data_IF_223645931003
#
_entry.id   IF_223645931003
#
_cell.length_a   1.000
_cell.length_b   1.000
_cell.length_c   1.000
_cell.angle_alpha   90.00
_cell.angle_beta   90.00
_cell.angle_gamma   90.00
#
_symmetry.space_group_name_H-M   'P 1'
#
loop_
_entity.id
_entity.type
_entity.pdbx_description
1 polymer ?
#
# COMPACT_ATOMS: atom_id res chain seq x y z
N UNK A 1 -63.44 -29.84 -24.82
CA UNK A 1 -64.05 -29.97 -23.54
C UNK A 1 -62.69 -31.01 -22.75
N UNK A 2 -62.49 -30.45 -21.83
CA UNK A 2 -61.28 -31.27 -21.14
C UNK A 2 -60.14 -30.20 -21.01
N UNK A 3 -59.08 -29.01 -20.31
CA UNK A 3 -58.99 -28.69 -19.17
C UNK A 3 -58.15 -29.52 -18.73
N UNK A 4 -56.97 -29.09 -18.36
CA UNK A 4 -55.70 -29.02 -17.49
C UNK A 4 -54.99 -30.06 -17.20
N UNK A 5 -53.61 -29.77 -17.38
CA UNK A 5 -52.67 -30.79 -16.60
C UNK A 5 -51.30 -29.97 -16.24
N UNK A 6 -51.20 -28.75 -16.08
CA UNK A 6 -50.01 -28.30 -15.27
C UNK A 6 -49.86 -28.00 -13.65
N UNK A 7 -49.28 -29.04 -13.05
CA UNK A 7 -49.94 -28.73 -11.87
C UNK A 7 -48.95 -29.25 -11.05
N UNK A 8 -47.82 -30.31 -11.58
CA UNK A 8 -47.10 -31.38 -11.03
C UNK A 8 -45.85 -30.90 -11.27
N UNK A 9 -45.18 -30.07 -12.07
CA UNK A 9 -43.43 -29.84 -11.59
C UNK A 9 -43.05 -28.73 -11.01
N UNK A 10 -44.20 -27.85 -10.53
CA UNK A 10 -43.93 -26.64 -9.56
C UNK A 10 -43.64 -26.96 -8.11
N UNK A 11 -44.53 -28.14 -7.85
CA UNK A 11 -44.27 -28.25 -6.22
C UNK A 11 -43.05 -29.70 -5.87
N UNK A 12 -42.31 -30.05 -6.77
CA UNK A 12 -41.54 -31.05 -6.92
C UNK A 12 -40.12 -30.22 -6.86
N UNK A 13 -40.09 -29.17 -7.33
CA UNK A 13 -38.85 -28.24 -7.57
C UNK A 13 -38.87 -26.98 -5.81
N UNK A 14 -40.20 -26.63 -5.61
CA UNK A 14 -39.88 -26.55 -4.11
C UNK A 14 -40.08 -27.14 -3.22
N UNK A 15 -40.19 -28.11 -2.89
CA UNK A 15 -40.29 -29.20 -1.95
C UNK A 15 -38.28 -29.81 -1.84
N UNK A 16 -37.53 -29.48 -3.12
CA UNK A 16 -35.90 -30.08 -3.33
C UNK A 16 -34.87 -28.53 -2.62
N UNK A 17 -35.78 -27.33 -2.88
CA UNK A 17 -35.35 -26.08 -2.53
C UNK A 17 -35.55 -26.30 -0.64
N UNK A 18 -36.92 -26.66 0.06
CA UNK A 18 -36.86 -26.40 1.21
C UNK A 18 -36.44 -27.19 2.03
N UNK A 19 -36.07 -28.61 1.57
CA UNK A 19 -34.91 -29.79 2.29
C UNK A 19 -33.60 -29.81 2.68
N UNK A 20 -32.93 -28.58 1.01
CA UNK A 20 -31.77 -28.29 1.35
C UNK A 20 -31.20 -26.78 2.19
N UNK A 21 -32.32 -25.87 1.89
CA UNK A 21 -32.28 -24.89 3.22
C UNK A 21 -32.53 -25.52 4.85
N UNK A 22 -33.15 -26.57 4.98
CA UNK A 22 -33.21 -27.06 6.30
C UNK A 22 -31.95 -27.65 6.87
N UNK A 23 -31.30 -28.59 5.87
CA UNK A 23 -29.66 -29.38 6.74
C UNK A 23 -28.89 -28.24 6.17
N UNK A 24 -28.98 -27.14 5.85
CA UNK A 24 -28.01 -25.74 6.18
C UNK A 24 -28.12 -25.04 7.47
N UNK A 25 -29.37 -25.10 7.67
CA UNK A 25 -29.40 -23.78 8.78
C UNK A 25 -29.41 -24.82 10.35
N UNK A 26 -29.11 -26.26 10.45
CA UNK A 26 -28.67 -27.45 11.44
C UNK A 26 -27.10 -27.16 11.98
N UNK A 27 -25.80 -26.57 10.92
CA UNK A 27 -25.05 -26.86 10.96
C UNK A 27 -24.26 -25.51 11.82
N UNK A 28 -25.00 -24.66 11.92
CA UNK A 28 -24.51 -23.41 12.07
C UNK A 28 -25.14 -22.72 13.74
N UNK A 29 -24.99 -23.80 14.48
CA UNK A 29 -25.88 -23.10 15.77
C UNK A 29 -25.33 -24.62 17.29
N UNK A 30 -23.99 -25.18 16.84
CA UNK A 30 -23.14 -25.94 17.35
C UNK A 30 -22.09 -25.93 17.44
N UNK A 31 -21.34 -24.84 17.36
CA UNK A 31 -19.35 -24.82 17.65
C UNK A 31 -19.44 -23.68 18.25
N UNK A 32 -19.76 -23.11 19.67
CA UNK A 32 -19.14 -22.70 20.59
C UNK A 32 -19.16 -23.29 21.43
N UNK A 33 -17.47 -24.39 21.41
CA UNK A 33 -17.88 -24.74 22.33
C UNK A 33 -16.30 -24.20 22.20
N UNK A 34 -15.64 -23.65 23.70
CA UNK A 34 -14.72 -23.90 24.30
C UNK A 34 -13.38 -23.79 23.75
N UNK A 35 -12.52 -23.34 23.18
CA UNK A 35 -11.42 -24.48 22.56
C UNK A 35 -10.49 -24.67 23.54
N UNK A 36 -10.19 -25.57 24.28
CA UNK A 36 -9.47 -26.42 25.19
C UNK A 36 -7.81 -25.30 25.18
N UNK A 37 -7.66 -25.02 26.37
CA UNK A 37 -6.09 -23.74 26.20
C UNK A 37 -4.74 -24.83 25.59
N UNK A 38 -5.15 -26.20 25.47
CA UNK A 38 -4.11 -27.17 25.14
C UNK A 38 -3.51 -27.02 23.66
N UNK A 39 -4.76 -26.39 22.60
CA UNK A 39 -4.44 -25.99 21.53
C UNK A 39 -3.59 -24.79 21.04
N UNK A 40 -4.24 -23.57 22.40
CA UNK A 40 -3.68 -22.51 21.89
C UNK A 40 -1.85 -22.64 22.14
N UNK A 41 -1.63 -23.81 23.30
CA UNK A 41 -0.27 -23.84 23.67
C UNK A 41 0.58 -24.31 22.53
N UNK A 42 0.36 -25.22 21.84
CA UNK A 42 0.54 -26.05 20.06
C UNK A 42 0.81 -25.39 19.49
N UNK A 43 -0.06 -24.39 19.01
CA UNK A 43 -0.33 -23.60 18.12
C UNK A 43 0.66 -21.97 18.05
N UNK A 44 1.08 -21.71 19.44
CA UNK A 44 1.91 -20.81 19.55
C UNK A 44 3.66 -21.44 19.89
N UNK A 45 4.01 -22.53 19.82
CA UNK A 45 4.47 -23.09 20.03
C UNK A 45 5.01 -23.14 18.60
N UNK A 46 4.39 -24.14 17.35
CA UNK A 46 3.96 -23.65 16.15
C UNK A 46 4.53 -23.09 15.51
N UNK A 47 4.14 -21.41 15.71
CA UNK A 47 4.18 -20.24 15.52
C UNK A 47 6.29 -20.08 16.05
N UNK A 48 6.64 -20.26 17.34
CA UNK A 48 7.61 -19.89 17.54
C UNK A 48 8.46 -20.82 17.04
N UNK A 49 8.59 -22.14 16.15
CA UNK A 49 9.09 -22.96 15.53
C UNK A 49 9.56 -22.67 14.25
N UNK A 50 8.31 -21.80 13.91
CA UNK A 50 7.98 -21.03 11.95
C UNK A 50 9.05 -19.87 12.28
N UNK A 51 8.96 -19.03 13.53
CA UNK A 51 10.14 -18.13 13.41
C UNK A 51 11.57 -18.00 13.84
N UNK A 52 11.54 -19.68 14.42
CA UNK A 52 12.82 -19.66 14.75
C UNK A 52 13.71 -20.50 13.17
N UNK A 53 13.07 -21.01 12.41
CA UNK A 53 12.98 -21.54 11.37
C UNK A 53 13.31 -20.54 10.60
N UNK A 54 13.04 -19.60 10.17
CA UNK A 54 12.55 -18.32 9.39
C UNK A 54 13.93 -17.83 10.00
N UNK A 55 14.53 -17.53 11.23
CA UNK A 55 15.70 -16.82 11.83
C UNK A 55 16.70 -17.88 11.48
N UNK A 56 17.05 -19.07 11.21
CA UNK A 56 17.72 -19.70 10.71
C UNK A 56 17.89 -20.14 9.02
N UNK A 57 16.93 -19.85 8.37
CA UNK A 57 16.95 -19.73 6.82
C UNK A 57 17.74 -18.46 6.52
N UNK A 58 17.46 -17.37 7.47
CA UNK A 58 18.10 -15.73 7.38
C UNK A 58 19.74 -16.32 7.86
N UNK A 59 20.11 -16.59 8.62
CA UNK A 59 21.30 -17.19 9.02
C UNK A 59 22.05 -17.77 7.96
N UNK A 60 21.48 -18.47 7.28
CA UNK A 60 21.98 -19.84 6.48
C UNK A 60 22.34 -18.88 4.86
N UNK A 61 21.78 -18.05 4.55
CA UNK A 61 21.42 -17.33 3.71
C UNK A 61 23.02 -16.22 3.85
N UNK A 62 22.93 -15.70 5.37
CA UNK A 62 23.92 -14.86 5.46
C UNK A 62 25.69 -15.65 5.39
N UNK A 63 25.02 -16.61 5.56
CA UNK A 63 26.77 -17.67 5.98
C UNK A 63 27.00 -18.05 4.33
N UNK A 64 26.36 -18.49 3.71
CA UNK A 64 26.59 -18.98 2.03
C UNK A 64 27.25 -17.59 1.29
N UNK A 65 27.08 -16.10 1.78
CA UNK A 65 27.64 -15.13 0.75
C UNK A 65 28.77 -14.74 0.57
N UNK A 66 29.79 -15.43 1.80
CA UNK A 66 31.33 -15.27 1.77
C UNK A 66 32.17 -15.71 1.43
N UNK A 67 32.50 -16.11 0.36
CA UNK A 67 33.43 -16.44 -0.61
C UNK A 67 33.18 -15.39 -2.06
N UNK A 68 34.84 -14.39 -2.07
CA UNK A 68 35.16 -13.89 -2.98
C UNK A 68 34.64 -13.38 -3.92
N UNK A 69 34.07 -12.35 -3.84
CA UNK A 69 33.53 -11.79 -5.61
C UNK A 69 33.66 -9.90 -5.16
N UNK A 70 35.49 -9.29 -5.00
CA UNK A 70 35.11 -8.32 -5.55
C UNK A 70 33.95 -7.57 -5.75
N UNK A 71 34.00 -6.41 -4.81
CA UNK A 71 33.59 -4.77 -4.69
C UNK A 71 33.08 -3.99 -6.00
N UNK A 72 32.09 -4.68 -6.40
CA UNK A 72 31.02 -3.94 -7.36
C UNK A 72 29.90 -4.16 -7.40
N UNK A 73 29.43 -4.78 -5.89
CA UNK A 73 27.89 -4.62 -5.47
C UNK A 73 27.39 -3.63 -4.62
N UNK A 74 28.41 -2.86 -4.68
CA UNK A 74 28.27 -1.56 -3.75
C UNK A 74 26.92 -0.54 -4.56
N UNK A 75 25.57 -1.00 -3.73
CA UNK A 75 24.79 -0.04 -3.73
C UNK A 75 24.11 0.05 -5.23
N UNK A 76 23.05 -0.68 -5.55
CA UNK A 76 21.58 -0.71 -6.26
C UNK A 76 20.89 -0.11 -5.95
N UNK A 77 20.62 0.55 -5.02
CA UNK A 77 19.30 1.23 -4.12
C UNK A 77 19.71 2.30 -3.21
N UNK A 78 21.70 2.79 -3.78
CA UNK A 78 22.40 3.70 -2.89
C UNK A 78 20.75 5.24 -3.08
N UNK A 79 20.28 5.56 -4.03
CA UNK A 79 19.63 6.68 -4.35
C UNK A 79 17.88 6.52 -3.86
N UNK A 80 17.84 4.90 -3.35
CA UNK A 80 16.48 5.28 -2.56
C UNK A 80 16.84 5.04 -1.32
N UNK A 81 15.62 6.41 -0.52
CA UNK A 81 15.86 6.87 0.82
C UNK A 81 14.63 6.04 1.66
N UNK A 82 14.84 5.73 2.77
CA UNK A 82 13.18 5.16 3.29
C UNK A 82 12.72 6.18 4.65
N UNK A 83 11.77 6.68 4.76
CA UNK A 83 10.77 7.92 5.42
C UNK A 83 9.62 7.30 5.84
N UNK A 84 9.29 8.08 7.00
CA UNK A 84 7.70 7.93 7.26
C UNK A 84 6.96 9.63 7.16
N UNK A 85 5.76 9.55 7.03
CA UNK A 85 5.19 10.60 7.15
C UNK A 85 3.76 10.43 8.25
N UNK A 86 4.13 11.01 9.02
CA UNK A 86 2.81 11.16 10.30
C UNK A 86 1.32 11.52 9.21
N UNK A 87 0.55 9.97 9.85
CA UNK A 87 -0.30 10.19 9.19
C UNK A 87 -1.79 10.13 9.68
N UNK A 88 -3.07 10.94 9.52
CA UNK A 88 -4.05 10.58 10.32
C UNK A 88 -4.55 9.21 10.60
N UNK A 89 -4.60 8.69 11.47
CA UNK A 89 -5.10 7.46 12.16
C UNK A 89 -6.65 7.48 11.17
N UNK A 90 -7.35 8.22 11.20
CA UNK A 90 -9.03 8.64 10.81
C UNK A 90 -9.10 9.65 9.85
N UNK A 91 -9.25 9.36 8.57
CA UNK A 91 -9.93 10.95 8.04
C UNK A 91 -11.23 11.17 7.82
N UNK A 92 -12.02 9.93 8.08
CA UNK A 92 -13.24 10.31 8.50
C UNK A 92 -13.79 10.59 9.82
N UNK A 93 -13.21 11.44 10.87
CA UNK A 93 -12.99 11.50 12.19
C UNK A 93 -13.91 13.14 11.81
N UNK A 94 -15.07 13.52 12.29
CA UNK A 94 -15.49 14.79 11.36
C UNK A 94 -15.08 15.63 12.77
N UNK A 95 -14.35 17.11 12.23
CA UNK A 95 -13.95 18.01 12.79
C UNK A 95 -15.20 18.32 13.66
N UNK A 96 -15.72 18.48 14.94
CA UNK A 96 -17.17 18.75 15.36
C UNK A 96 -17.47 19.96 15.17
N UNK A 97 -17.31 21.04 14.29
CA UNK A 97 -18.33 22.21 14.06
C UNK A 97 -19.71 21.78 14.41
N UNK A 98 -20.13 21.19 16.20
CA UNK A 98 -21.46 21.51 16.17
C UNK A 98 -21.60 21.31 18.14
N UNK A 99 -22.35 22.36 18.67
CA UNK A 99 -22.22 22.61 19.79
C UNK A 99 -22.77 21.38 21.14
N UNK A 100 -22.19 20.60 20.77
CA UNK A 100 -22.04 19.57 21.99
C UNK A 100 -21.20 19.21 22.50
N UNK A 101 -20.92 19.77 24.14
CA UNK A 101 -20.24 19.83 25.22
C UNK A 101 -18.76 18.85 24.96
N UNK A 102 -17.50 19.45 25.02
CA UNK A 102 -15.84 19.12 24.84
C UNK A 102 -15.81 17.75 25.77
N UNK A 103 -15.37 17.13 24.75
CA UNK A 103 -14.17 15.85 24.89
C UNK A 103 -13.85 16.07 23.60
N UNK A 104 -12.08 16.85 23.73
CA UNK A 104 -11.81 16.94 22.79
C UNK A 104 -11.16 15.88 21.83
N UNK A 105 -12.17 15.50 21.32
CA UNK A 105 -11.39 14.39 20.06
C UNK A 105 -10.27 14.78 19.54
N UNK A 106 -9.53 13.64 19.92
CA UNK A 106 -8.47 14.12 20.01
C UNK A 106 -7.72 13.47 18.70
N UNK A 107 -7.20 14.35 17.39
CA UNK A 107 -6.88 13.55 16.59
C UNK A 107 -5.57 12.78 16.33
N UNK A 108 -5.49 11.33 15.97
CA UNK A 108 -4.61 10.48 16.58
C UNK A 108 -3.60 10.02 15.31
N UNK A 109 -2.38 10.03 15.31
CA UNK A 109 -1.91 10.05 14.14
C UNK A 109 -1.31 8.21 13.91
N UNK A 110 -0.55 8.26 12.32
CA UNK A 110 0.15 6.77 12.88
C UNK A 110 0.98 7.59 11.71
N UNK A 111 3.13 6.63 11.94
CA UNK A 111 3.75 6.58 11.05
C UNK A 111 3.47 5.54 9.80
N UNK A 112 3.32 6.12 8.89
CA UNK A 112 3.10 5.86 7.35
C UNK A 112 4.63 5.36 6.52
N UNK A 113 4.94 4.55 6.64
CA UNK A 113 6.57 4.22 5.95
C UNK A 113 6.32 4.54 4.34
N UNK A 114 7.15 5.12 3.82
CA UNK A 114 7.04 5.79 2.14
C UNK A 114 8.56 5.52 1.45
N UNK A 115 9.06 5.16 0.15
CA UNK A 115 10.22 5.62 -0.51
C UNK A 115 10.38 6.51 -0.90
N UNK A 116 11.54 7.47 -1.89
CA UNK A 116 11.56 8.19 -2.14
C UNK A 116 13.36 8.38 -2.99
N UNK A 117 13.25 8.57 -3.98
CA UNK A 117 14.33 8.70 -5.10
C UNK A 117 14.29 9.63 -6.13
N UNK A 118 15.37 10.44 -6.13
CA UNK A 118 15.35 11.53 -6.78
C UNK A 118 16.42 11.75 -8.13
N UNK A 119 16.47 10.27 -8.62
CA UNK A 119 17.80 9.63 -9.55
C UNK A 119 17.46 10.75 -10.99
N UNK A 120 15.92 10.95 -11.11
CA UNK A 120 16.09 11.41 -12.29
C UNK A 120 15.73 12.97 -12.46
N UNK A 121 15.77 13.79 -11.18
CA UNK A 121 15.75 14.67 -11.15
C UNK A 121 17.38 15.72 -11.00
N UNK A 122 17.13 16.49 -12.59
CA UNK A 122 19.17 17.13 -12.69
C UNK A 122 18.57 19.06 -12.87
N UNK A 123 17.36 19.47 -12.23
CA UNK A 123 17.67 21.28 -12.00
C UNK A 123 18.50 21.30 -10.77
N UNK A 124 18.63 20.65 -9.87
CA UNK A 124 19.62 20.90 -8.73
C UNK A 124 20.97 20.95 -9.21
N UNK A 125 21.52 20.28 -10.43
CA UNK A 125 23.22 20.70 -10.76
C UNK A 125 22.99 21.43 -11.96
N UNK A 126 22.41 22.46 -12.55
CA UNK A 126 22.59 23.22 -12.83
C UNK A 126 21.56 24.38 -13.10
N UNK A 127 21.21 25.22 -11.74
CA UNK A 127 20.61 26.33 -11.80
C UNK A 127 20.73 27.32 -12.45
N UNK A 128 20.24 27.51 -13.64
CA UNK A 128 19.94 28.67 -13.89
C UNK A 128 18.60 29.52 -14.25
N UNK A 129 18.61 30.57 -13.78
CA UNK A 129 17.33 31.41 -13.45
C UNK A 129 16.39 31.47 -14.31
N UNK A 130 16.74 31.33 -16.05
CA UNK A 130 15.91 31.16 -16.75
C UNK A 130 15.45 30.02 -17.60
N UNK A 131 15.78 28.76 -16.69
CA UNK A 131 15.26 27.35 -17.06
C UNK A 131 13.99 27.14 -16.67
N UNK A 132 12.84 26.67 -17.71
CA UNK A 132 11.87 26.79 -16.75
C UNK A 132 12.06 24.92 -16.63
N UNK A 133 11.27 24.46 -15.49
CA UNK A 133 11.38 23.11 -15.10
C UNK A 133 10.00 22.42 -14.81
N UNK A 134 9.54 21.32 -15.91
CA UNK A 134 8.70 20.76 -15.91
C UNK A 134 8.71 19.73 -14.45
N UNK A 135 8.03 19.50 -13.41
CA UNK A 135 8.11 18.71 -12.35
C UNK A 135 7.29 17.48 -12.89
N UNK A 136 7.19 15.94 -12.59
CA UNK A 136 6.54 15.54 -12.21
C UNK A 136 6.70 14.30 -11.16
N UNK A 137 5.84 13.77 -10.46
CA UNK A 137 6.16 12.91 -9.41
C UNK A 137 5.48 11.81 -9.44
N UNK A 138 6.20 10.75 -9.65
CA UNK A 138 5.52 9.23 -9.95
C UNK A 138 5.03 8.60 -8.27
N UNK A 139 4.54 8.08 -8.42
CA UNK A 139 3.74 7.15 -7.17
C UNK A 139 3.71 6.13 -7.50
N UNK A 140 4.30 5.39 -6.50
CA UNK A 140 3.91 3.87 -6.64
C UNK A 140 3.03 3.50 -5.60
N UNK A 141 1.59 3.15 -5.87
CA UNK A 141 0.71 2.18 -4.41
C UNK A 141 1.00 1.26 -4.08
N UNK A 142 1.14 1.38 -3.16
CA UNK A 142 1.48 0.25 -1.70
C UNK A 142 0.33 -0.75 -1.74
N UNK A 143 0.15 -1.60 -2.12
CA UNK A 143 -0.92 -2.41 -1.80
C UNK A 143 -1.17 -3.99 -0.62
N UNK A 144 -1.70 -4.93 -1.36
CA UNK A 144 -1.83 -6.39 0.03
C UNK A 144 -1.02 -6.90 -0.68
N UNK A 145 0.55 -6.27 0.21
CA UNK A 145 1.80 -7.74 0.14
C UNK A 145 2.81 -7.51 0.83
N UNK A 146 3.69 -7.86 0.74
CA UNK A 146 4.83 -7.73 1.60
C UNK A 146 5.40 -6.89 1.93
N UNK A 147 6.03 -6.25 3.23
CA UNK A 147 6.07 -5.17 3.69
C UNK A 147 7.35 -4.39 2.69
N UNK A 148 6.76 -3.12 2.04
CA UNK A 148 7.99 -2.65 1.16
C UNK A 148 9.38 -2.37 1.26
N UNK A 149 10.40 -2.67 0.36
CA UNK A 149 11.69 -2.16 0.47
C UNK A 149 12.55 -1.26 -0.22
N UNK A 150 13.32 -0.96 -0.37
CA UNK A 150 13.77 0.01 -1.02
C UNK A 150 13.74 -0.52 -2.73
N UNK A 151 14.12 -1.89 -3.19
CA UNK A 151 13.33 -2.29 -3.82
C UNK A 151 12.13 -1.56 -4.94
N UNK A 152 11.26 -1.25 -4.05
CA UNK A 152 10.00 -0.80 -4.70
C UNK A 152 10.06 0.11 -5.74
N UNK A 153 11.59 0.86 -5.96
CA UNK A 153 11.79 2.07 -7.13
C UNK A 153 12.75 1.66 -7.88
N UNK A 154 13.49 0.59 -8.01
CA UNK A 154 14.36 -0.35 -8.47
C UNK A 154 14.23 -1.09 -9.58
N UNK A 155 13.46 -2.60 -9.08
CA UNK A 155 13.36 -3.55 -9.55
C UNK A 155 11.98 -4.40 -9.13
N UNK A 156 11.57 -3.96 -8.28
CA UNK A 156 9.99 -4.57 -7.80
C UNK A 156 9.02 -4.55 -9.18
N UNK A 157 8.32 -5.94 -9.52
CA UNK A 157 7.22 -6.17 -10.53
C UNK A 157 6.01 -5.55 -9.85
N UNK A 158 5.97 -4.39 -8.87
CA UNK A 158 4.64 -4.13 -8.44
C UNK A 158 4.59 -2.85 -9.37
N UNK A 159 5.01 -2.19 -9.38
CA UNK A 159 5.11 -0.57 -9.98
C UNK A 159 6.43 -0.35 -11.25
N UNK A 160 7.88 -0.75 -10.59
CA UNK A 160 9.05 0.14 -10.65
C UNK A 160 9.16 0.03 -12.42
N UNK A 161 8.86 -1.29 -13.25
CA UNK A 161 9.05 -1.67 -14.29
C UNK A 161 8.82 -0.32 -15.37
N UNK A 162 7.38 -0.07 -15.12
CA UNK A 162 6.32 0.78 -16.03
C UNK A 162 6.90 2.31 -15.57
N UNK A 163 6.91 2.41 -14.07
CA UNK A 163 7.42 3.62 -13.70
C UNK A 163 8.76 4.39 -13.89
N UNK A 164 9.72 3.35 -13.95
CA UNK A 164 11.66 3.56 -14.58
C UNK A 164 11.33 3.82 -15.85
N UNK A 165 10.64 3.60 -16.62
CA UNK A 165 10.64 3.27 -18.25
C UNK A 165 10.02 4.43 -18.96
N UNK A 166 8.68 5.11 -18.13
CA UNK A 166 7.89 6.52 -18.23
C UNK A 166 8.82 7.36 -17.95
N UNK A 167 9.80 7.15 -17.14
CA UNK A 167 10.32 8.47 -16.32
C UNK A 167 11.49 8.57 -17.46
N UNK A 168 12.14 7.60 -17.81
CA UNK A 168 13.52 7.49 -18.84
C UNK A 168 12.75 7.79 -20.50
N UNK A 169 11.24 7.56 -20.84
CA UNK A 169 10.89 7.83 -21.72
C UNK A 169 10.49 9.62 -21.85
N UNK A 170 9.98 9.92 -20.44
CA UNK A 170 9.98 11.81 -20.57
C UNK A 170 11.13 12.32 -20.83
N UNK A 171 12.11 11.95 -19.70
CA UNK A 171 13.57 12.66 -20.30
C UNK A 171 13.86 12.68 -21.35
N UNK A 172 14.10 11.62 -22.48
CA UNK A 172 14.75 11.06 -23.25
C UNK A 172 13.84 12.08 -24.58
N UNK A 173 12.47 12.78 -24.74
CA UNK A 173 11.48 13.09 -25.21
C UNK A 173 12.00 14.37 -25.48
N UNK A 174 12.33 15.27 -24.00
CA UNK A 174 12.62 16.39 -24.21
C UNK A 174 13.92 16.62 -24.52
N UNK A 175 14.73 16.22 -24.34
CA UNK A 175 16.25 16.46 -25.09
C UNK A 175 16.21 16.51 -25.91
N UNK A 176 15.63 15.67 -27.11
CA UNK A 176 15.28 15.84 -28.55
C UNK A 176 14.35 16.26 -29.10
N UNK A 177 14.03 17.16 -28.01
CA UNK A 177 12.94 18.51 -28.72
C UNK A 177 13.91 19.39 -29.22
N UNK A 178 14.18 19.51 -29.93
CA UNK A 178 15.31 20.59 -30.47
C UNK A 178 14.11 21.56 -31.17
N UNK A 179 13.76 22.21 -30.63
CA UNK A 179 13.19 23.48 -31.32
C UNK A 179 13.95 24.89 -30.68
N UNK A 180 14.71 25.01 -32.20
CA UNK A 180 16.22 25.98 -31.68
C UNK A 180 15.29 27.59 -31.44
N UNK A 181 13.99 27.51 -31.26
CA UNK A 181 13.66 28.43 -30.56
C UNK A 181 12.87 28.50 -29.37
N UNK A 182 12.81 27.35 -28.97
CA UNK A 182 12.58 27.15 -27.60
C UNK A 182 12.93 27.40 -26.77
N UNK A 183 12.63 27.77 -25.34
CA UNK A 183 12.85 28.01 -23.87
C UNK A 183 13.66 26.63 -23.50
N UNK A 184 14.81 26.69 -23.19
CA UNK A 184 15.55 25.37 -22.48
C UNK A 184 14.56 24.84 -21.68
N UNK A 185 13.95 23.77 -21.62
CA UNK A 185 12.98 23.35 -20.69
C UNK A 185 13.49 22.08 -20.16
N UNK A 186 13.82 21.91 -18.61
CA UNK A 186 14.41 20.91 -17.91
C UNK A 186 12.85 19.78 -18.02
N UNK A 187 13.06 18.68 -17.42
CA UNK A 187 12.53 17.67 -17.33
C UNK A 187 12.69 17.04 -15.96
N UNK A 188 11.96 17.05 -14.86
CA UNK A 188 13.01 16.75 -13.59
C UNK A 188 11.18 15.25 -13.31
N UNK A 189 11.79 13.91 -12.50
CA UNK A 189 10.91 13.65 -12.30
C UNK A 189 11.53 12.92 -10.84
N UNK A 190 10.29 12.91 -9.91
CA UNK A 190 10.59 12.48 -8.45
C UNK A 190 9.53 10.83 -8.20
N UNK A 191 10.52 10.32 -7.93
CA UNK A 191 10.03 8.54 -7.52
C UNK A 191 9.93 8.81 -6.04
N UNK A 192 8.33 8.10 -6.00
CA UNK A 192 7.57 7.81 -4.69
C UNK A 192 6.99 6.40 -4.64
N UNK A 193 7.07 5.97 -3.55
CA UNK A 193 6.34 4.12 -3.14
C UNK A 193 5.73 4.39 -1.89
N UNK A 194 4.61 4.84 -1.56
CA UNK A 194 4.00 4.62 -0.24
C UNK A 194 3.41 3.52 0.25
N UNK A 195 3.95 2.90 1.21
CA UNK A 195 3.48 1.24 2.03
C UNK A 195 1.83 1.88 2.11
N UNK A 196 0.67 0.94 1.78
CA UNK A 196 -0.25 0.56 2.41
C UNK A 196 -0.31 0.92 3.93
N UNK A 197 -1.20 1.53 4.77
CA UNK A 197 -1.65 1.19 6.00
C UNK A 197 -2.42 -0.44 6.46
N UNK A 198 -1.26 -0.99 7.53
CA UNK A 198 -1.97 -2.33 7.91
C UNK A 198 -1.03 -3.28 7.22
N UNK A 199 -0.26 -2.84 6.65
CA UNK A 199 1.11 -3.14 5.64
C UNK A 199 2.40 -3.44 6.13
N UNK A 200 3.33 -3.77 6.17
CA UNK A 200 4.81 -3.70 6.60
C UNK A 200 4.71 -3.10 7.67
N UNK A 201 5.75 -2.34 7.67
CA UNK A 201 5.70 -1.07 8.77
C UNK A 201 4.66 0.02 8.78
N UNK A 202 4.03 -0.23 8.36
CA UNK A 202 2.73 1.32 8.24
C UNK A 202 1.82 0.99 8.85
N UNK A 203 1.90 0.25 10.24
CA UNK A 203 0.60 -0.29 10.97
C UNK A 203 0.38 0.66 11.94
N UNK A 204 -1.24 1.16 11.93
CA UNK A 204 -1.62 1.74 12.97
C UNK A 204 -1.72 1.90 14.52
N UNK A 205 -1.33 1.05 14.91
CA UNK A 205 -1.02 0.59 16.62
C UNK A 205 0.21 0.04 16.48
N UNK A 206 1.13 0.29 17.82
CA UNK A 206 2.77 0.08 18.19
C UNK A 206 2.11 -1.28 19.20
N UNK A 207 1.33 -1.34 19.83
CA UNK A 207 0.94 -2.44 20.72
C UNK A 207 0.22 -3.76 19.76
N UNK A 208 0.48 -4.03 18.93
CA UNK A 208 -0.22 -5.47 18.72
C UNK A 208 0.19 -6.54 19.75
N UNK A 209 -0.35 -6.88 20.17
CA UNK A 209 -1.00 -7.90 21.37
C UNK A 209 -2.20 -8.41 20.57
N UNK A 210 -2.09 -10.14 19.98
CA UNK A 210 -3.34 -11.08 19.80
C UNK A 210 -3.33 -10.96 21.31
N UNK A 211 -4.82 -10.56 21.76
CA UNK A 211 -5.95 -11.40 22.13
C UNK A 211 -6.86 -11.05 21.50
N UNK A 212 -8.06 -11.70 21.38
CA UNK A 212 -9.08 -11.71 21.10
C UNK A 212 -10.28 -11.12 20.80
N UNK A 213 -10.21 -10.52 20.16
CA UNK A 213 -10.82 -9.00 19.02
C UNK A 213 -10.15 -8.38 18.15
N UNK A 214 -9.66 -9.33 17.05
CA UNK A 214 -9.12 -9.31 15.27
C UNK A 214 -10.02 -7.68 15.00
N UNK A 215 -11.17 -7.55 15.22
CA UNK A 215 -12.23 -7.01 14.12
C UNK A 215 -11.83 -5.35 15.25
N UNK A 216 -11.63 -5.10 16.17
CA UNK A 216 -11.47 -3.98 16.79
C UNK A 216 -10.10 -2.79 16.37
N UNK A 217 -9.34 -4.11 15.61
CA UNK A 217 -7.79 -3.53 15.51
C UNK A 217 -8.01 -2.94 14.32
N UNK A 218 -8.89 -3.64 12.97
CA UNK A 218 -8.55 -3.46 11.90
C UNK A 218 -9.69 -2.32 11.70
N UNK A 219 -9.99 -1.51 12.32
CA UNK A 219 -11.32 -0.92 12.36
C UNK A 219 -10.86 0.57 11.05
N UNK A 220 -9.10 1.37 10.87
CA UNK A 220 -8.86 2.01 9.84
C UNK A 220 -8.32 1.40 8.95
N UNK A 221 -8.68 0.04 8.63
CA UNK A 221 -8.33 -0.65 7.45
C UNK A 221 -9.30 -0.64 6.08
N UNK A 222 -9.53 0.78 5.07
CA UNK A 222 -10.54 -0.07 4.16
C UNK A 222 -9.64 1.08 3.37
N UNK A 223 -10.21 0.35 2.01
CA UNK A 223 -10.00 1.89 0.72
C UNK A 223 -10.04 3.03 1.03
N UNK A 224 -10.85 3.38 1.65
CA UNK A 224 -11.55 4.74 1.50
C UNK A 224 -10.46 5.56 2.16
N UNK A 225 -10.12 4.62 3.26
CA UNK A 225 -8.90 5.22 4.56
C UNK A 225 -7.59 5.29 3.42
N UNK A 226 -7.18 4.35 2.85
CA UNK A 226 -6.12 4.16 1.80
C UNK A 226 -6.05 5.54 1.06
N UNK A 227 -6.96 5.72 0.61
CA UNK A 227 -7.77 6.70 -0.45
C UNK A 227 -6.79 8.14 -0.10
N UNK A 228 -7.84 7.94 1.08
CA UNK A 228 -7.50 9.47 1.91
C UNK A 228 -5.99 9.58 2.42
N UNK A 229 -5.08 8.49 2.63
CA UNK A 229 -3.24 8.30 2.69
C UNK A 229 -2.72 9.05 1.34
N UNK A 230 -3.46 8.94 0.58
CA UNK A 230 -2.76 8.88 -1.16
C UNK A 230 -2.89 10.67 -0.92
N UNK A 231 -4.47 10.69 -0.83
CA UNK A 231 -4.42 12.49 -0.99
C UNK A 231 -3.86 13.14 -0.11
N UNK A 232 -3.64 13.07 1.27
CA UNK A 232 -2.93 13.71 2.25
C UNK A 232 -1.72 13.43 2.03
N UNK A 233 -0.73 12.52 1.73
CA UNK A 233 0.27 12.57 1.44
C UNK A 233 1.16 12.97 -0.30
N UNK A 234 0.34 13.08 -0.87
CA UNK A 234 -0.02 14.04 -2.04
C UNK A 234 0.28 15.57 -1.63
N UNK A 235 -0.81 16.12 -0.64
CA UNK A 235 -0.36 16.86 -0.74
C UNK A 235 0.19 17.93 0.76
N UNK A 236 1.10 17.04 1.22
CA UNK A 236 1.84 17.15 2.19
C UNK A 236 3.11 17.37 1.07
N UNK A 237 3.51 16.44 0.22
CA UNK A 237 4.60 16.55 -0.60
C UNK A 237 4.56 17.62 -1.85
N UNK A 238 3.49 18.22 -1.67
CA UNK A 238 3.62 19.57 -2.54
C UNK A 238 3.84 20.95 -1.73
N UNK A 239 3.39 20.42 -0.28
CA UNK A 239 3.85 21.10 0.74
C UNK A 239 4.97 21.56 0.98
N UNK A 240 5.72 20.47 1.38
CA UNK A 240 7.37 19.93 1.48
C UNK A 240 8.58 20.71 0.65
N UNK A 241 7.95 20.18 -0.74
CA UNK A 241 8.90 20.59 -1.78
C UNK A 241 8.51 21.98 -2.46
N UNK A 242 7.33 23.04 -1.74
CA UNK A 242 7.07 23.96 -2.44
C UNK A 242 6.32 24.04 -3.54
N UNK A 243 5.85 22.50 -4.05
CA UNK A 243 5.47 22.53 -5.21
C UNK A 243 3.66 23.00 -5.53
N UNK A 244 3.34 23.75 -4.56
CA UNK A 244 2.11 24.34 -4.51
C UNK A 244 1.34 25.37 -5.42
N UNK A 245 3.26 26.14 -5.64
CA UNK A 245 3.31 27.06 -6.72
C UNK A 245 3.55 26.74 -7.83
N UNK A 246 4.29 25.78 -8.14
CA UNK A 246 4.13 25.44 -9.12
C UNK A 246 3.43 24.03 -10.04
N UNK A 247 3.39 23.73 -11.15
CA UNK A 247 2.42 22.93 -11.99
C UNK A 247 3.06 21.41 -11.83
N UNK A 248 3.18 20.73 -11.04
CA UNK A 248 4.02 19.08 -10.56
C UNK A 248 2.84 18.53 -11.32
N UNK A 249 2.98 17.50 -12.21
CA UNK A 249 1.83 16.81 -12.62
C UNK A 249 2.28 15.33 -11.65
N UNK A 250 1.00 14.97 -10.53
CA UNK A 250 1.25 13.59 -9.96
C UNK A 250 1.14 12.56 -11.26
N UNK A 251 1.45 11.10 -11.06
CA UNK A 251 1.35 9.92 -11.90
C UNK A 251 1.36 8.65 -10.96
N UNK A 252 0.26 7.94 -10.53
CA UNK A 252 0.10 6.99 -10.08
C UNK A 252 0.43 5.91 -10.50
N UNK A 253 0.99 4.94 -9.78
CA UNK A 253 1.01 3.37 -10.73
C UNK A 253 0.66 2.20 -9.81
N UNK A 254 -0.20 1.12 -10.07
CA UNK A 254 -0.54 0.19 -9.13
C UNK A 254 -0.76 -0.78 -9.95
N UNK A 255 -0.69 -2.34 -9.66
CA UNK A 255 -1.23 -3.38 -10.08
C UNK A 255 -2.33 -4.13 -9.26
N UNK A 256 -3.34 -4.86 -9.87
CA UNK A 256 -4.50 -5.37 -9.02
C UNK A 256 -4.70 -4.65 -8.13
N UNK A 257 -5.44 -4.53 -6.90
CA UNK A 257 -5.57 -3.84 -5.66
C UNK A 257 -5.30 -2.52 -5.97
N UNK A 258 -3.94 -1.91 -5.77
CA UNK A 258 -3.23 -0.76 -6.12
C UNK A 258 -3.72 0.22 -7.19
N UNK A 259 -3.93 -0.81 -8.44
CA UNK A 259 -4.78 -0.09 -9.45
C UNK A 259 -6.07 0.08 -9.33
N UNK A 260 -6.39 -0.11 -8.44
CA UNK A 260 -7.72 0.28 -8.22
C UNK A 260 -8.11 1.25 -7.30
N UNK A 261 -7.34 1.22 -5.99
CA UNK A 261 -6.60 2.78 -5.65
C UNK A 261 -6.08 3.82 -6.36
#
# INVERSE_FOLDING_TARGET
>A
MIVKNHSLLSSLVFFILRTTSLLLTQTQTQVVQAIPRSYHTSYIQQLKQLEEEKQQQHDNESSFVQTNTDTKADNKYADVNEFYIEQKLDHFLAATGSEVEEESIEEKTFQQRYFHSSRFVTSNKSPSATTETETYAFLCVGGEGPALTKNVLVESVHCSGDMIEAAQYLIHKNKNTEDENASTSVVDVHLFALEHRYFGKSYPDNNFILPSTFNENLKYLSSKQALKDLEYFVQQKNEEFGWNQHNVKWITFGGSYPGML
#
